data_IF_406888723111
#
_entry.id   IF_406888723111
#
_cell.length_a   1.000
_cell.length_b   1.000
_cell.length_c   1.000
_cell.angle_alpha   90.00
_cell.angle_beta   90.00
_cell.angle_gamma   90.00
#
_symmetry.space_group_name_H-M   'P 1'
#
loop_
_entity.id
_entity.type
_entity.pdbx_description
1 polymer ?
#
# COMPACT_ATOMS: atom_id res chain seq x y z
N UNK A 1 -31.86 73.27 3.07
CA UNK A 1 -31.69 72.61 2.36
C UNK A 1 -29.82 72.17 2.06
N UNK A 2 -29.68 71.15 2.49
CA UNK A 2 -28.88 69.90 1.53
C UNK A 2 -28.99 68.31 2.38
N UNK A 3 -29.64 67.29 2.06
CA UNK A 3 -29.84 66.00 2.56
C UNK A 3 -28.66 64.98 1.75
N UNK A 4 -27.64 64.80 2.77
CA UNK A 4 -26.69 63.94 2.40
C UNK A 4 -26.89 62.64 2.24
N UNK A 5 -26.90 61.95 1.37
CA UNK A 5 -27.75 60.43 1.18
C UNK A 5 -26.17 59.47 0.95
N UNK A 6 -26.12 59.03 2.57
CA UNK A 6 -25.16 57.90 2.08
C UNK A 6 -25.24 56.48 1.90
N UNK A 7 -24.38 56.49 0.75
CA UNK A 7 -24.23 55.23 0.04
C UNK A 7 -23.83 53.71 0.49
N UNK A 8 -24.82 53.30 1.51
CA UNK A 8 -24.40 52.10 2.21
C UNK A 8 -23.88 50.95 0.85
N UNK A 9 -23.17 50.63 1.14
CA UNK A 9 -22.32 49.25 0.40
C UNK A 9 -23.02 48.26 0.28
N UNK A 10 -23.52 47.83 -0.97
CA UNK A 10 -24.59 46.55 -0.90
C UNK A 10 -24.40 45.12 -0.21
N UNK A 11 -23.01 45.04 -0.01
CA UNK A 11 -22.69 43.37 1.10
C UNK A 11 -23.19 43.85 2.94
N UNK A 12 -23.82 45.02 2.77
CA UNK A 12 -24.16 44.93 4.65
C UNK A 12 -25.62 43.88 4.88
N UNK A 13 -26.36 44.32 3.56
CA UNK A 13 -27.70 43.53 3.80
C UNK A 13 -27.97 42.08 3.41
N UNK A 14 -26.96 41.02 3.15
CA UNK A 14 -26.52 39.99 3.02
C UNK A 14 -26.46 38.73 4.54
N UNK A 15 -26.38 39.44 5.41
CA UNK A 15 -26.14 38.89 6.59
C UNK A 15 -27.06 38.70 7.87
N UNK A 16 -28.25 38.25 7.20
CA UNK A 16 -29.54 38.04 8.15
C UNK A 16 -30.26 36.95 7.67
N UNK A 17 -29.76 36.21 6.69
CA UNK A 17 -31.07 34.90 6.32
C UNK A 17 -30.32 33.50 6.03
N UNK A 18 -29.24 33.19 6.39
CA UNK A 18 -28.43 32.00 6.06
C UNK A 18 -28.00 31.33 7.67
N UNK A 19 -28.85 31.47 8.80
CA UNK A 19 -28.46 30.61 10.35
C UNK A 19 -29.51 29.34 9.77
N UNK A 20 -29.32 28.74 9.39
CA UNK A 20 -29.96 27.24 9.22
C UNK A 20 -28.96 26.44 8.31
N UNK A 21 -27.97 26.99 7.87
CA UNK A 21 -26.87 25.51 7.65
C UNK A 21 -26.23 24.71 8.54
N UNK A 22 -26.86 23.86 9.44
CA UNK A 22 -26.15 22.74 10.13
C UNK A 22 -25.52 21.70 9.23
N UNK A 23 -24.36 22.53 9.30
CA UNK A 23 -23.09 21.29 8.19
C UNK A 23 -22.94 19.64 9.02
N UNK A 24 -23.54 18.96 8.19
CA UNK A 24 -23.78 17.86 8.50
C UNK A 24 -22.19 17.60 8.41
N UNK A 25 -21.10 17.40 9.40
CA UNK A 25 -20.26 17.08 9.43
C UNK A 25 -20.34 15.09 9.35
N UNK A 26 -20.52 15.33 7.63
CA UNK A 26 -19.91 13.88 7.77
C UNK A 26 -18.44 13.47 8.20
N UNK A 27 -18.60 12.64 9.21
CA UNK A 27 -17.15 11.88 9.79
C UNK A 27 -17.05 11.16 8.55
N UNK A 28 -16.54 11.38 7.24
CA UNK A 28 -16.07 10.64 6.16
C UNK A 28 -14.80 9.75 6.77
N UNK A 29 -15.03 8.85 6.95
CA UNK A 29 -13.67 8.08 7.75
C UNK A 29 -12.36 8.34 6.77
N UNK A 30 -11.07 8.71 7.55
CA UNK A 30 -10.03 9.41 6.71
C UNK A 30 -9.45 8.14 6.39
N UNK A 31 -10.04 7.80 4.92
CA UNK A 31 -9.47 6.36 4.02
C UNK A 31 -7.91 6.71 4.24
N UNK A 32 -7.00 6.20 4.94
CA UNK A 32 -5.74 5.70 4.73
C UNK A 32 -5.18 5.38 3.11
N UNK A 33 -5.18 6.28 2.41
CA UNK A 33 -4.53 6.11 0.56
C UNK A 33 -2.93 5.45 0.63
N UNK A 34 -3.08 4.34 0.04
CA UNK A 34 -1.52 4.61 -0.45
C UNK A 34 -0.76 5.53 -0.96
N UNK A 35 0.70 5.53 -0.72
CA UNK A 35 1.30 6.45 -1.48
C UNK A 35 1.35 6.44 -2.81
N UNK A 36 0.80 7.22 -4.06
CA UNK A 36 0.63 6.90 -5.32
C UNK A 36 1.84 6.63 -6.06
N UNK A 37 2.92 7.46 -5.87
CA UNK A 37 4.16 6.45 -5.87
C UNK A 37 5.05 5.22 -5.92
N UNK A 38 4.76 4.90 -4.42
CA UNK A 38 4.92 3.71 -4.13
C UNK A 38 4.06 2.67 -4.76
N UNK A 39 2.77 3.05 -5.07
CA UNK A 39 1.90 1.96 -5.99
C UNK A 39 2.26 2.18 -7.58
N UNK A 40 2.65 2.55 -7.63
CA UNK A 40 3.34 2.72 -9.43
C UNK A 40 4.42 1.83 -9.31
N UNK A 41 5.34 2.01 -8.03
CA UNK A 41 6.65 1.11 -8.24
C UNK A 41 5.66 -0.44 -8.20
N UNK A 42 5.22 -0.47 -7.22
CA UNK A 42 4.22 -1.86 -7.00
C UNK A 42 4.14 -2.25 -8.25
N UNK A 43 2.82 -1.26 -8.98
CA UNK A 43 2.08 -1.98 -10.32
C UNK A 43 3.45 -2.27 -11.68
N UNK A 44 4.48 -1.63 -11.29
CA UNK A 44 5.63 -2.04 -12.39
C UNK A 44 6.48 -3.19 -12.29
N UNK A 45 6.48 -3.99 -10.51
CA UNK A 45 6.85 -5.11 -10.40
C UNK A 45 5.84 -6.19 -10.66
N UNK A 46 4.26 -5.98 -10.74
CA UNK A 46 3.53 -6.97 -11.17
C UNK A 46 3.29 -6.74 -12.47
N UNK A 47 3.54 -6.19 -13.01
CA UNK A 47 3.12 -6.02 -14.44
C UNK A 47 4.54 -6.50 -15.78
N UNK A 48 5.90 -5.74 -15.09
CA UNK A 48 7.17 -5.79 -15.90
C UNK A 48 8.19 -6.65 -15.65
N UNK A 49 7.51 -7.85 -14.39
CA UNK A 49 8.73 -8.89 -13.72
C UNK A 49 9.90 -8.23 -13.50
N UNK A 50 9.72 -7.23 -12.98
CA UNK A 50 10.77 -5.88 -12.08
C UNK A 50 11.41 -6.50 -11.31
N UNK A 51 12.05 -6.34 -10.85
CA UNK A 51 12.73 -6.20 -8.93
C UNK A 51 13.68 -5.27 -8.63
N UNK A 52 13.62 -4.72 -7.90
CA UNK A 52 14.89 -3.68 -6.95
C UNK A 52 14.39 -3.68 -5.52
N UNK A 53 15.65 -3.02 -4.87
CA UNK A 53 15.81 -3.12 -3.50
C UNK A 53 15.05 -2.23 -2.97
N UNK A 54 14.60 -2.46 -2.03
CA UNK A 54 13.58 -1.15 -1.53
C UNK A 54 13.42 -1.19 -0.18
N UNK A 55 13.40 -0.28 1.13
CA UNK A 55 13.49 -0.05 2.44
C UNK A 55 12.16 0.67 2.87
N UNK A 56 11.57 0.09 3.37
CA UNK A 56 10.27 0.46 4.17
C UNK A 56 10.12 0.70 5.46
N UNK A 57 9.53 2.08 5.60
CA UNK A 57 9.17 2.33 7.20
C UNK A 57 7.29 2.46 7.53
N UNK A 58 7.38 1.14 8.57
CA UNK A 58 5.83 0.59 8.90
C UNK A 58 6.14 0.30 10.63
N UNK A 59 5.27 1.51 11.19
CA UNK A 59 4.74 0.97 12.48
C UNK A 59 6.29 1.34 13.63
N UNK A 60 7.15 2.72 12.89
CA UNK A 60 8.45 2.92 13.83
C UNK A 60 9.50 1.60 13.29
N UNK A 61 9.45 0.60 12.70
CA UNK A 61 10.53 -0.28 12.41
C UNK A 61 10.18 0.00 10.26
N UNK A 62 11.79 -0.56 10.25
CA UNK A 62 12.18 -0.60 8.69
C UNK A 62 12.10 -1.79 8.42
N UNK A 63 11.97 -1.80 6.67
CA UNK A 63 12.21 -3.28 6.49
C UNK A 63 12.61 -3.16 5.07
N UNK A 64 13.25 -3.89 5.00
CA UNK A 64 14.50 -3.43 4.44
C UNK A 64 14.54 -5.03 2.98
N UNK A 65 14.53 -4.75 1.62
CA UNK A 65 14.24 -6.28 0.68
C UNK A 65 14.21 -6.22 -0.45
N UNK A 66 14.04 -7.05 -1.43
CA UNK A 66 13.85 -6.94 -3.07
C UNK A 66 12.00 -7.06 -3.05
N UNK A 67 11.80 -5.83 -3.81
CA UNK A 67 10.76 -5.15 -4.41
C UNK A 67 10.17 -6.74 -5.70
N UNK A 68 9.16 -7.37 -5.40
CA UNK A 68 8.86 -8.61 -6.55
C UNK A 68 7.44 -8.71 -6.82
N UNK A 69 7.52 -8.84 -8.25
CA UNK A 69 5.36 -9.13 -8.60
C UNK A 69 4.81 -10.28 -7.93
N UNK A 70 3.61 -10.44 -7.54
CA UNK A 70 2.71 -11.07 -7.03
C UNK A 70 2.88 -12.60 -7.38
N UNK A 71 2.68 -12.51 -9.06
CA UNK A 71 3.22 -13.89 -9.03
C UNK A 71 4.59 -14.76 -8.98
N UNK A 72 5.90 -14.03 -8.73
CA UNK A 72 6.69 -14.54 -8.18
C UNK A 72 6.91 -14.68 -6.44
N UNK A 73 6.36 -13.80 -5.42
CA UNK A 73 6.06 -14.05 -4.42
C UNK A 73 4.94 -15.41 -3.79
N UNK A 74 4.04 -15.33 -4.99
CA UNK A 74 3.42 -16.80 -4.51
C UNK A 74 3.86 -18.08 -4.78
N UNK A 75 4.28 -18.05 -6.03
CA UNK A 75 5.18 -19.23 -6.64
C UNK A 75 5.91 -19.58 -5.53
N UNK A 76 6.60 -18.04 -5.24
CA UNK A 76 7.82 -18.76 -3.86
C UNK A 76 7.43 -19.23 -2.63
N UNK A 77 6.24 -18.66 -2.46
CA UNK A 77 5.35 -19.03 -0.78
C UNK A 77 5.16 -20.35 -1.42
N UNK A 78 4.08 -20.77 -2.50
CA UNK A 78 3.84 -22.28 -2.90
C UNK A 78 4.74 -23.09 -2.68
N UNK A 79 6.34 -22.78 -3.26
CA UNK A 79 7.09 -23.82 -3.30
C UNK A 79 7.75 -23.93 -1.64
N UNK A 80 7.70 -22.62 -0.74
CA UNK A 80 7.65 -23.08 0.57
C UNK A 80 7.26 -23.65 1.54
N UNK A 81 5.81 -23.48 1.18
CA UNK A 81 4.48 -24.62 1.88
C UNK A 81 4.88 -25.65 1.33
N UNK A 82 5.04 -26.19 0.05
CA UNK A 82 5.18 -27.43 -0.61
C UNK A 82 6.05 -28.14 0.20
N UNK A 83 7.21 -27.45 -0.61
CA UNK A 83 8.50 -28.05 0.12
C UNK A 83 8.17 -28.67 2.20
N UNK A 84 7.96 -27.72 2.62
CA UNK A 84 7.63 -27.79 4.34
C UNK A 84 6.56 -29.07 5.06
N UNK A 85 5.57 -28.85 4.23
CA UNK A 85 4.20 -30.04 4.28
C UNK A 85 5.20 -31.54 3.45
N UNK A 86 5.95 -31.44 2.05
CA UNK A 86 6.41 -33.18 1.87
C UNK A 86 7.73 -33.07 3.11
N UNK A 87 8.16 -32.66 4.18
CA UNK A 87 9.16 -32.58 4.97
C UNK A 87 8.78 -33.68 6.16
N UNK A 88 7.51 -32.56 6.20
CA UNK A 88 6.57 -33.04 7.81
C UNK A 88 5.69 -34.44 7.39
N UNK A 89 5.46 -34.76 6.33
CA UNK A 89 4.34 -36.22 5.82
C UNK A 89 5.15 -36.95 5.05
N UNK A 90 6.49 -36.98 5.11
CA UNK A 90 6.91 -38.13 3.92
C UNK A 90 6.53 -38.03 2.90
N UNK A 91 5.74 -37.33 2.62
CA UNK A 91 4.87 -38.04 0.95
C UNK A 91 5.25 -36.70 0.00
N UNK A 92 5.27 -36.55 -1.34
CA UNK A 92 5.07 -36.39 -2.12
C UNK A 92 3.47 -35.25 -2.14
N UNK A 93 3.70 -33.95 -2.41
CA UNK A 93 2.70 -32.78 -2.20
C UNK A 93 2.07 -32.54 -3.69
N UNK A 94 0.72 -32.92 -3.68
CA UNK A 94 0.30 -32.80 -5.05
C UNK A 94 -0.95 -31.88 -5.61
N UNK A 95 -0.06 -30.25 -5.34
CA UNK A 95 -0.80 -29.32 -5.62
C UNK A 95 -0.44 -27.93 -5.23
N UNK A 96 -0.67 -26.42 -5.85
CA UNK A 96 -0.07 -25.35 -5.41
C UNK A 96 -1.36 -24.70 -4.77
N UNK A 97 -0.44 -25.01 -3.54
CA UNK A 97 -1.23 -24.37 -2.15
C UNK A 97 -1.60 -22.35 -2.05
N UNK A 98 -1.13 -21.57 -3.23
CA UNK A 98 -1.32 -20.48 -3.36
C UNK A 98 -1.54 -20.26 -4.69
N UNK A 99 -2.77 -19.00 -5.03
CA UNK A 99 -2.64 -18.48 -6.20
C UNK A 99 -2.89 -17.10 -6.23
N UNK A 100 -2.19 -16.25 -7.30
CA UNK A 100 -2.04 -15.01 -7.25
C UNK A 100 -3.17 -14.48 -7.43
N UNK A 101 -4.75 -15.05 -7.52
CA UNK A 101 -5.49 -14.66 -7.60
C UNK A 101 -6.37 -13.83 -6.88
N UNK A 102 -5.89 -14.11 -5.70
CA UNK A 102 -6.64 -13.67 -3.92
C UNK A 102 -5.89 -12.34 -3.67
N UNK A 103 -5.59 -11.56 -4.25
CA UNK A 103 -5.02 -10.10 -4.57
C UNK A 103 -5.87 -9.16 -5.54
N UNK A 104 -6.67 -10.29 -6.31
CA UNK A 104 -7.69 -9.39 -7.12
C UNK A 104 -9.13 -9.40 -6.78
N UNK A 105 -9.25 -8.09 -6.53
CA UNK A 105 -11.06 -8.04 -6.07
C UNK A 105 -11.81 -8.42 -7.71
N UNK A 106 -12.48 -9.42 -7.52
CA UNK A 106 -13.28 -9.61 -9.05
C UNK A 106 -14.57 -8.35 -8.83
N UNK A 107 -14.29 -7.06 -8.70
CA UNK A 107 -15.86 -6.23 -8.59
C UNK A 107 -15.42 -5.67 -9.40
N UNK A 108 -16.68 -5.41 -10.71
CA UNK A 108 -16.87 -5.03 -11.68
C UNK A 108 -17.05 -3.27 -11.20
N UNK A 109 -15.78 -2.63 -11.33
CA UNK A 109 -15.94 -1.48 -11.25
C UNK A 109 -15.14 -0.73 -12.64
N UNK A 110 -16.08 -0.06 -13.58
CA UNK A 110 -15.67 0.09 -14.87
C UNK A 110 -14.76 1.75 -15.15
N UNK A 111 -13.43 1.77 -14.24
CA UNK A 111 -12.92 2.68 -13.88
C UNK A 111 -11.46 2.54 -13.02
N UNK A 112 -10.59 2.64 -14.03
CA UNK A 112 -9.14 2.47 -13.96
C UNK A 112 -8.13 2.24 -13.01
N UNK A 113 -7.53 1.05 -12.66
CA UNK A 113 -6.19 0.33 -12.01
C UNK A 113 -7.35 -0.68 -10.91
N UNK A 114 -7.77 -1.68 -10.94
CA UNK A 114 -7.73 -2.38 -10.04
C UNK A 114 -6.65 -2.12 -8.72
N UNK A 115 -6.99 -1.50 -8.06
CA UNK A 115 -6.13 -1.12 -7.10
C UNK A 115 -4.42 -2.18 -6.32
N UNK A 116 -3.80 -1.90 -6.78
CA UNK A 116 -2.53 -2.53 -6.02
C UNK A 116 -2.78 -2.54 -4.36
N UNK A 117 -3.14 -3.14 -3.78
CA UNK A 117 -2.79 -3.19 -2.24
C UNK A 117 -2.13 -3.54 -1.39
N UNK A 118 -1.42 -4.48 -1.68
CA UNK A 118 -0.23 -5.07 -1.51
C UNK A 118 1.05 -5.12 -1.98
N UNK A 119 2.44 -4.76 -1.49
CA UNK A 119 3.81 -4.69 -1.66
C UNK A 119 4.06 -6.08 -1.31
N UNK A 120 4.72 -6.81 -2.13
CA UNK A 120 5.84 -8.24 -2.05
C UNK A 120 7.24 -7.67 -1.80
N UNK A 121 7.94 -8.48 -0.57
CA UNK A 121 9.39 -8.70 -0.91
C UNK A 121 9.92 -9.94 -0.61
N UNK A 122 10.91 -10.42 -1.23
CA UNK A 122 11.70 -11.45 -0.41
C UNK A 122 13.31 -10.82 -0.12
N UNK A 123 13.88 -11.59 0.59
CA UNK A 123 14.92 -11.61 1.26
C UNK A 123 14.74 -10.28 2.07
N UNK A 124 13.28 -10.55 2.34
CA UNK A 124 13.12 -9.15 3.32
C UNK A 124 13.60 -9.40 4.82
N UNK A 125 14.54 -8.15 5.26
CA UNK A 125 14.85 -8.33 6.64
C UNK A 125 14.11 -7.14 7.74
N UNK A 126 13.38 -7.15 8.38
CA UNK A 126 13.07 -6.47 9.61
C UNK A 126 14.15 -5.72 10.33
N UNK A 127 13.91 -4.56 10.42
CA UNK A 127 15.12 -3.70 11.46
C UNK A 127 14.43 -3.19 12.34
N UNK A 128 14.77 -3.26 13.88
CA UNK A 128 14.48 -3.10 14.67
C UNK A 128 14.55 -1.70 14.83
N UNK A 129 14.43 -0.88 16.51
CA UNK A 129 15.33 0.20 16.69
C UNK A 129 16.41 0.33 17.38
N UNK A 130 17.20 -0.89 17.60
CA UNK A 130 18.21 -1.52 18.18
C UNK A 130 19.10 -1.74 16.98
N UNK A 131 18.68 -1.88 15.80
CA UNK A 131 19.49 -1.88 14.77
C UNK A 131 19.64 -3.34 14.50
N UNK A 132 19.54 -4.51 15.15
CA UNK A 132 19.59 -5.81 14.89
C UNK A 132 18.08 -6.24 14.08
N UNK A 133 18.75 -7.37 13.33
CA UNK A 133 18.42 -7.52 11.39
C UNK A 133 17.32 -8.80 12.38
N UNK A 134 15.59 -9.02 11.56
CA UNK A 134 14.89 -10.03 11.90
C UNK A 134 14.11 -10.43 10.26
N UNK A 135 14.67 -12.01 9.95
CA UNK A 135 15.59 -12.95 11.03
C UNK A 135 16.95 -12.96 10.62
N UNK A 136 17.75 -13.26 11.46
CA UNK A 136 19.38 -13.20 11.33
C UNK A 136 19.83 -13.88 10.51
N UNK A 137 18.85 -14.42 9.70
CA UNK A 137 20.12 -15.47 8.04
C UNK A 137 19.10 -14.73 7.11
N UNK A 138 18.91 -15.43 5.76
CA UNK A 138 18.87 -15.65 4.78
C UNK A 138 16.99 -14.98 4.95
N UNK A 139 16.96 -13.73 4.21
CA UNK A 139 15.72 -13.04 4.88
C UNK A 139 14.41 -13.69 4.04
N UNK A 140 13.29 -13.49 4.31
CA UNK A 140 12.14 -13.67 4.29
C UNK A 140 10.92 -12.99 3.36
N UNK A 141 10.40 -14.22 2.48
CA UNK A 141 8.70 -13.44 1.71
C UNK A 141 8.24 -12.53 2.95
N UNK A 142 7.74 -11.38 2.52
CA UNK A 142 7.05 -10.46 3.15
C UNK A 142 6.11 -9.88 2.48
N UNK A 143 5.50 -9.86 3.19
CA UNK A 143 3.43 -8.85 2.40
C UNK A 143 3.54 -7.67 3.23
N UNK A 144 2.82 -6.76 2.79
CA UNK A 144 2.19 -5.42 3.69
C UNK A 144 1.66 -5.03 2.96
N UNK A 145 0.57 -4.39 3.64
CA UNK A 145 -0.67 -3.09 3.03
C UNK A 145 0.50 -2.13 2.79
N UNK A 146 -0.46 -1.48 1.03
CA UNK A 146 0.15 0.13 1.04
C UNK A 146 -0.13 0.95 1.94
N UNK A 147 -0.87 0.70 2.52
CA UNK A 147 -1.48 1.90 2.81
C UNK A 147 -1.37 1.76 4.51
N UNK A 148 -0.61 0.85 5.12
CA UNK A 148 0.07 1.25 6.43
C UNK A 148 1.52 1.38 6.01
N UNK A 149 1.99 1.88 4.74
CA UNK A 149 3.73 2.10 4.51
C UNK A 149 3.67 3.77 4.64
N UNK A 150 4.24 4.23 5.65
CA UNK A 150 4.21 5.89 6.51
C UNK A 150 5.82 6.59 5.14
N UNK A 151 6.14 5.33 4.49
CA UNK A 151 7.85 6.07 3.64
C UNK A 151 8.38 5.15 2.86
N UNK A 152 9.61 5.12 2.11
CA UNK A 152 10.10 4.66 1.28
C UNK A 152 11.22 4.89 1.06
N UNK A 153 12.24 3.92 0.84
CA UNK A 153 13.83 4.56 0.04
C UNK A 153 13.72 3.16 -0.66
N UNK A 154 14.53 4.21 -2.11
CA UNK A 154 14.56 3.23 -3.29
C UNK A 154 15.92 2.55 -2.99
N UNK A 155 16.25 1.51 -3.23
CA UNK A 155 17.73 1.29 -3.29
C UNK A 155 18.34 0.87 -5.07
N UNK A 156 18.92 0.16 -5.13
CA UNK A 156 19.91 -0.24 -6.45
C UNK A 156 19.06 -0.81 -7.32
N UNK A 157 18.69 -0.62 -8.52
CA UNK A 157 17.73 -1.59 -9.65
C UNK A 157 18.61 -2.67 -10.50
N UNK A 158 17.72 -3.80 -10.32
CA UNK A 158 18.18 -4.76 -11.03
C UNK A 158 17.62 -5.54 -12.56
N UNK A 159 17.79 -5.25 -13.03
CA UNK A 159 17.32 -6.25 -14.48
C UNK A 159 17.63 -7.43 -14.24
N UNK A 160 16.52 -8.27 -13.91
CA UNK A 160 16.54 -9.69 -14.35
C UNK A 160 16.73 -10.31 -15.84
#
# INVERSE_FOLDING_TARGET
>A
MFSIALNIPRWKTQFSKDENMESKNQDVPFEVRPDPVLQQFVDMANTMKMSMGITLNIGGSAITGTLIGKDEYFETLGAQVKGALERMSGKPFEGTPFSSKGDTDEGESDHDFLETRFIHLKGAQIMDVAGNRLPSEDGILWRGRLSEITGFILGSFERK
#
